data_IF_940682649002
#
_entry.id   IF_940682649002
#
_cell.length_a   1.000
_cell.length_b   1.000
_cell.length_c   1.000
_cell.angle_alpha   90.00
_cell.angle_beta   90.00
_cell.angle_gamma   90.00
#
_symmetry.space_group_name_H-M   'P 1'
#
loop_
_entity.id
_entity.type
_entity.pdbx_description
1 polymer ?
#
# COMPACT_ATOMS: atom_id res chain seq x y z
N UNK A 1 -11.22 -4.99 -5.68
CA UNK A 1 -11.59 -3.10 -6.05
C UNK A 1 -9.86 -2.82 -5.66
N UNK A 2 -10.06 -1.12 -6.39
CA UNK A 2 -8.61 -0.41 -7.14
C UNK A 2 -8.76 0.91 -6.53
N UNK A 3 -7.89 1.47 -5.64
CA UNK A 3 -8.05 2.57 -5.18
C UNK A 3 -6.90 3.70 -6.17
N UNK A 4 -7.33 4.68 -6.41
CA UNK A 4 -6.24 5.61 -6.85
C UNK A 4 -5.12 6.19 -5.92
N UNK A 5 -3.64 6.48 -6.16
CA UNK A 5 -3.07 6.87 -5.09
C UNK A 5 -2.39 7.67 -5.97
N UNK A 6 -1.51 8.84 -5.35
CA UNK A 6 -1.27 10.40 -6.11
C UNK A 6 -0.60 11.22 -5.01
N UNK A 7 0.96 11.32 -4.82
CA UNK A 7 1.50 12.65 -4.47
C UNK A 7 2.67 12.79 -4.58
N UNK A 8 2.80 13.99 -4.39
CA UNK A 8 4.51 14.40 -4.73
C UNK A 8 5.65 13.58 -4.57
N UNK A 9 5.42 13.03 -3.67
CA UNK A 9 6.69 12.53 -2.93
C UNK A 9 6.46 10.49 -3.16
N UNK A 10 7.51 10.31 -4.11
CA UNK A 10 7.10 8.34 -4.45
C UNK A 10 7.45 7.63 -3.84
N UNK A 11 8.16 8.54 -2.50
CA UNK A 11 9.06 7.36 -1.45
C UNK A 11 7.68 7.02 -0.11
N UNK A 12 7.25 7.97 -0.07
CA UNK A 12 5.84 7.16 0.78
C UNK A 12 4.46 5.87 0.66
N UNK A 13 5.03 5.45 -0.83
CA UNK A 13 4.54 4.04 -1.12
C UNK A 13 5.62 2.90 -0.93
N UNK A 14 6.39 3.16 -0.51
CA UNK A 14 7.41 2.12 -0.13
C UNK A 14 8.04 1.87 1.35
N UNK A 15 7.10 2.74 2.31
CA UNK A 15 7.51 2.44 3.67
C UNK A 15 7.76 0.97 4.02
N UNK A 16 8.94 0.80 4.46
CA UNK A 16 9.36 -0.06 5.22
C UNK A 16 8.06 -0.98 6.28
N UNK A 17 8.01 -2.12 6.31
CA UNK A 17 7.00 -2.92 7.23
C UNK A 17 7.35 -2.99 9.07
N UNK A 18 8.30 -2.24 9.27
CA UNK A 18 8.62 -2.21 10.57
C UNK A 18 8.29 -0.78 10.81
N UNK A 19 8.93 -0.04 9.92
CA UNK A 19 7.85 1.78 10.08
C UNK A 19 6.52 1.43 10.24
N UNK A 20 5.57 0.79 9.19
CA UNK A 20 4.55 0.54 9.30
C UNK A 20 3.35 0.02 10.60
N UNK A 21 4.65 -0.96 11.14
CA UNK A 21 3.95 -1.44 12.44
C UNK A 21 4.50 -0.95 13.66
N UNK A 22 4.97 0.06 13.97
CA UNK A 22 5.59 1.24 14.67
C UNK A 22 4.78 2.72 15.04
N UNK A 23 3.88 2.25 13.91
CA UNK A 23 3.56 3.94 13.69
C UNK A 23 1.51 2.87 13.82
N UNK A 24 1.61 1.90 13.58
CA UNK A 24 0.18 1.13 13.56
C UNK A 24 0.15 1.25 15.23
N UNK A 25 1.04 0.59 16.13
CA UNK A 25 1.07 0.05 17.54
C UNK A 25 1.02 1.63 18.18
N UNK A 26 1.62 2.68 17.74
CA UNK A 26 1.43 4.24 18.31
C UNK A 26 0.20 4.79 18.09
N UNK A 27 -0.43 4.13 17.35
CA UNK A 27 -2.11 5.00 16.45
C UNK A 27 -2.79 4.51 17.77
N UNK A 28 -2.72 3.20 18.44
CA UNK A 28 -4.04 2.96 18.89
C UNK A 28 -5.07 2.12 18.66
N UNK A 29 -5.08 2.32 17.51
CA UNK A 29 -6.42 1.95 16.75
C UNK A 29 -6.47 0.55 16.64
N UNK A 30 -7.44 0.60 17.13
CA UNK A 30 -8.08 -1.29 16.49
C UNK A 30 -8.62 -1.60 14.94
N UNK A 31 -8.34 -2.21 14.63
CA UNK A 31 -8.77 -2.72 13.42
C UNK A 31 -9.10 -4.27 12.92
N UNK A 32 -10.29 -4.40 12.25
CA UNK A 32 -11.00 -5.45 11.73
C UNK A 32 -9.99 -5.94 10.90
N UNK A 33 -9.81 -5.26 9.68
CA UNK A 33 -9.21 -5.77 8.29
C UNK A 33 -7.52 -5.73 8.09
N UNK A 34 -7.60 -3.75 8.38
CA UNK A 34 -6.15 -3.00 7.94
C UNK A 34 -5.20 -4.09 8.78
N UNK A 35 -4.17 -4.34 8.49
CA UNK A 35 -2.82 -4.21 9.18
C UNK A 35 -1.64 -4.19 8.47
N UNK A 36 -0.31 -3.44 9.13
CA UNK A 36 0.76 -2.95 8.22
C UNK A 36 0.97 -3.81 7.06
N UNK A 37 0.94 -5.19 7.37
CA UNK A 37 1.15 -6.06 6.07
C UNK A 37 0.13 -6.19 4.77
N UNK A 38 -1.41 -5.97 5.36
CA UNK A 38 -2.37 -5.53 4.06
C UNK A 38 -1.93 -4.03 3.69
N UNK A 39 -1.37 -3.51 4.59
CA UNK A 39 -1.26 -1.80 3.69
C UNK A 39 0.34 -2.08 2.86
N UNK A 40 1.34 -2.56 3.05
CA UNK A 40 2.50 -2.85 2.31
C UNK A 40 2.01 -3.65 0.71
N UNK A 41 0.86 -4.80 1.23
CA UNK A 41 0.91 -5.31 0.39
C UNK A 41 -0.35 -5.19 -0.78
N UNK A 42 -0.77 -3.69 -0.65
CA UNK A 42 -2.27 -3.44 -1.38
C UNK A 42 -1.64 -2.31 -2.45
N UNK A 43 0.18 -2.39 -2.51
CA UNK A 43 1.16 -1.68 -3.59
C UNK A 43 1.28 -3.23 -4.69
N UNK A 44 0.83 -3.89 -3.94
CA UNK A 44 1.34 -5.22 -5.20
C UNK A 44 0.33 -5.48 -6.08
N UNK A 45 0.26 -5.35 -7.34
CA UNK A 45 -1.16 -5.31 -8.28
C UNK A 45 -0.54 -6.92 -8.80
N UNK A 46 -1.79 -6.70 -9.22
CA UNK A 46 -2.16 -8.65 -10.23
C UNK A 46 -1.09 -8.12 -11.73
N UNK A 47 -0.51 -8.92 -12.13
CA UNK A 47 0.03 -8.71 -14.04
C UNK A 47 -1.09 -7.98 -14.66
N UNK A 48 -1.99 -8.46 -15.01
CA UNK A 48 -2.52 -7.60 -15.65
C UNK A 48 -3.32 -6.45 -15.57
N UNK A 49 -3.02 -5.78 -14.18
CA UNK A 49 -3.74 -4.67 -14.00
C UNK A 49 -2.27 -4.15 -14.32
N UNK A 50 -1.21 -4.13 -14.00
CA UNK A 50 0.55 -3.53 -14.46
C UNK A 50 0.02 -3.54 -16.32
N UNK A 51 -0.11 -4.32 -16.34
CA UNK A 51 -0.21 -4.60 -18.15
C UNK A 51 -0.71 -3.56 -18.35
N UNK A 52 -1.93 -3.31 -18.15
CA UNK A 52 -3.48 -2.04 -18.21
C UNK A 52 -2.59 -0.33 -17.99
N UNK A 53 -2.07 -0.82 -16.92
CA UNK A 53 -1.44 0.48 -16.26
C UNK A 53 -0.66 1.08 -17.26
N UNK A 54 0.27 -0.08 -17.94
CA UNK A 54 1.71 0.63 -18.65
C UNK A 54 1.54 0.65 -20.30
N UNK A 55 0.10 0.35 -20.35
CA UNK A 55 -0.36 0.29 -21.79
C UNK A 55 -0.11 -0.88 -23.26
N UNK A 56 0.59 -1.49 -22.14
CA UNK A 56 1.28 -2.85 -22.91
C UNK A 56 0.36 -3.74 -22.83
N UNK A 57 -0.68 -3.90 -23.83
CA UNK A 57 -1.63 -4.80 -24.04
C UNK A 57 -1.16 -6.47 -24.65
#
# INVERSE_FOLDING_TARGET
MTFAWATQNPTLRQVPLAALQQRFENSGITCRYYTPAIHAGSFALQQYLLNALSGSQ
#
